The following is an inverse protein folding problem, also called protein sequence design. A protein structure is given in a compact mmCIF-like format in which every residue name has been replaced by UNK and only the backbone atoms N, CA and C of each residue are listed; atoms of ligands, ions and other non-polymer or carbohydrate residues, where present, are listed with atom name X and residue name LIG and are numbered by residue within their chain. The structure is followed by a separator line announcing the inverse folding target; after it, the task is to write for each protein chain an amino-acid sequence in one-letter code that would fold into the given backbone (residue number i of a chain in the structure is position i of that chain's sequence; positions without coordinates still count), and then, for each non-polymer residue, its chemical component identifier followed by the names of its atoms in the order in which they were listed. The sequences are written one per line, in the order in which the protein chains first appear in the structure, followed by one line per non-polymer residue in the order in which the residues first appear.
data_IF_134260555934
#
_entry.id   IF_134260555934
#
_cell.length_a   1.000
_cell.length_b   1.000
_cell.length_c   1.000
_cell.angle_alpha   90.00
_cell.angle_beta   90.00
_cell.angle_gamma   90.00
#
_symmetry.space_group_name_H-M   'P 1'
#
loop_
_entity.id
_entity.type
_entity.pdbx_description
1 polymer ?
#
# COMPACT_ATOMS: atom_id res chain seq x y z
N UNK A 1 11.16 6.20 -14.02
CA UNK A 1 11.55 7.06 -12.62
C UNK A 1 11.64 5.60 -11.69
N UNK A 2 12.77 5.29 -10.65
CA UNK A 2 12.59 3.75 -10.12
C UNK A 2 12.03 3.97 -8.74
N UNK A 3 12.39 5.37 -8.29
CA UNK A 3 11.98 5.05 -6.83
C UNK A 3 10.90 6.86 -6.85
N UNK A 4 10.38 6.73 -5.50
CA UNK A 4 9.63 7.91 -5.06
C UNK A 4 10.83 8.55 -4.26
N UNK A 5 10.38 10.03 -4.27
CA UNK A 5 11.43 10.79 -3.57
C UNK A 5 10.95 11.34 -2.31
N UNK A 6 11.77 10.94 -1.04
CA UNK A 6 11.22 10.76 0.22
C UNK A 6 10.79 12.03 0.69
N UNK A 7 9.81 11.28 1.56
CA UNK A 7 8.34 12.89 2.15
C UNK A 7 7.45 13.34 1.01
N UNK A 8 7.48 12.68 -0.65
CA UNK A 8 6.88 13.26 -1.61
C UNK A 8 5.52 13.21 -1.31
N UNK A 9 4.49 13.19 -0.39
CA UNK A 9 3.43 12.88 -0.28
C UNK A 9 3.35 13.13 1.54
N UNK A 10 4.17 13.19 1.68
CA UNK A 10 3.84 13.77 3.31
C UNK A 10 3.39 14.90 3.90
N UNK A 11 2.01 14.50 4.86
CA UNK A 11 0.75 15.39 5.09
C UNK A 11 -0.42 15.55 4.07
N UNK A 12 -0.06 15.07 2.91
CA UNK A 12 -1.51 14.76 2.37
C UNK A 12 -2.37 13.84 2.61
N UNK A 13 -3.11 14.72 3.77
CA UNK A 13 -4.62 14.15 4.38
C UNK A 13 -5.80 14.27 3.51
N UNK A 14 -5.79 14.64 2.15
CA UNK A 14 -6.65 14.64 1.03
C UNK A 14 -6.71 13.26 0.15
N UNK A 15 -5.31 12.49 0.22
CA UNK A 15 -5.26 10.96 -0.07
C UNK A 15 -5.87 10.00 0.73
N UNK A 16 -6.60 9.57 -0.41
CA UNK A 16 -6.90 8.42 0.59
C UNK A 16 -7.02 6.91 -0.59
N UNK A 17 -6.57 7.26 -1.51
CA UNK A 17 -5.86 5.84 -2.55
C UNK A 17 -4.21 6.40 -3.07
N UNK A 18 -3.76 5.66 -3.87
CA UNK A 18 -2.90 5.63 -4.31
C UNK A 18 -2.26 4.20 -4.85
N UNK A 19 -2.09 4.36 -6.63
CA UNK A 19 -1.67 3.72 -7.36
C UNK A 19 -0.04 3.92 -7.46
N UNK A 20 0.86 2.57 -7.79
CA UNK A 20 2.18 2.56 -7.28
C UNK A 20 2.31 2.01 -9.08
N UNK A 21 2.54 2.54 -9.98
CA UNK A 21 2.96 2.21 -10.95
C UNK A 21 3.80 0.68 -10.99
N UNK A 22 4.23 -0.17 -11.91
CA UNK A 22 4.89 -1.28 -12.16
C UNK A 22 6.11 -1.18 -12.42
N UNK A 23 6.67 0.39 -12.47
CA UNK A 23 7.68 0.75 -12.83
C UNK A 23 8.53 1.91 -11.35
N UNK A 24 7.81 1.59 -10.32
CA UNK A 24 8.42 2.11 -9.19
C UNK A 24 9.12 0.50 -8.50
N UNK A 25 10.68 0.27 -8.13
CA UNK A 25 11.44 -0.24 -7.45
C UNK A 25 11.57 0.04 -5.82
N UNK A 26 11.12 1.16 -5.29
CA UNK A 26 11.86 1.62 -4.15
C UNK A 26 10.53 2.63 -3.43
N UNK A 27 9.81 2.77 -2.77
CA UNK A 27 9.24 3.26 -2.27
C UNK A 27 10.40 4.07 -0.73
N UNK A 28 10.96 5.45 -1.34
CA UNK A 28 11.43 5.89 -0.30
C UNK A 28 10.91 6.29 1.60
N UNK A 29 11.68 6.92 1.81
CA UNK A 29 11.52 7.04 3.12
C UNK A 29 10.38 8.23 3.31
N UNK A 30 9.43 8.28 4.31
CA UNK A 30 8.16 9.25 4.63
C UNK A 30 7.47 9.49 3.46
N UNK A 31 7.60 8.44 2.39
CA UNK A 31 7.12 9.11 1.15
C UNK A 31 4.82 9.17 0.89
N UNK A 32 4.66 8.69 2.06
CA UNK A 32 3.67 8.61 2.26
C UNK A 32 2.43 8.95 3.99
N UNK A 33 3.90 9.99 4.39
CA UNK A 33 3.63 9.76 5.80
C UNK A 33 3.10 10.71 6.28
N UNK A 34 2.14 10.57 7.20
CA UNK A 34 0.85 11.52 7.70
C UNK A 34 -0.16 11.31 7.03
N UNK A 35 -0.21 10.81 5.48
CA UNK A 35 -1.32 10.92 4.65
C UNK A 35 -3.15 10.07 5.61
N UNK A 36 -3.58 10.96 6.37
CA UNK A 36 -4.69 10.51 7.91
C UNK A 36 -5.67 10.16 7.17
N UNK A 37 -5.75 10.28 5.58
CA UNK A 37 -6.83 9.74 4.81
C UNK A 37 -6.61 8.27 3.75
N UNK A 38 -5.48 7.94 4.33
CA UNK A 38 -5.51 6.86 3.21
C UNK A 38 -5.46 5.73 4.38
N UNK A 39 -6.39 4.97 3.09
CA UNK A 39 -7.11 3.72 4.12
C UNK A 39 -6.82 2.46 3.37
N UNK A 40 -6.31 2.72 2.38
CA UNK A 40 -5.82 0.79 1.56
C UNK A 40 -4.95 1.53 0.50
N UNK A 41 -3.86 0.42 0.29
CA UNK A 41 -2.63 0.53 -0.64
C UNK A 41 -2.44 -0.58 -1.06
N UNK A 42 -1.80 -0.47 -2.32
CA UNK A 42 -1.44 -1.57 -3.24
C UNK A 42 0.06 -1.40 -3.39
N UNK A 43 0.92 -1.70 -3.41
CA UNK A 43 2.49 -2.57 -3.92
C UNK A 43 2.60 -3.15 -4.39
N UNK A 44 2.70 -2.74 -5.96
CA UNK A 44 2.94 -3.75 -6.76
C UNK A 44 4.26 -4.86 -7.02
N UNK A 45 4.33 -5.34 -7.45
CA UNK A 45 5.06 -6.47 -7.79
C UNK A 45 6.94 -6.28 -8.17
N UNK A 46 6.20 -5.34 -8.45
CA UNK A 46 7.39 -4.27 -9.07
C UNK A 46 8.93 -3.44 -7.94
N UNK A 47 8.05 -3.52 -6.65
CA UNK A 47 8.60 -3.18 -5.48
C UNK A 47 9.51 -3.68 -4.67
N UNK A 48 10.86 -3.37 -4.81
CA UNK A 48 11.41 -4.19 -3.67
C UNK A 48 12.06 -4.00 -2.50
N UNK A 49 11.50 -2.69 -1.92
CA UNK A 49 11.80 -1.73 -1.20
C UNK A 49 10.79 -0.71 -0.46
N UNK A 50 10.62 -0.96 0.60
CA UNK A 50 9.65 0.10 1.65
C UNK A 50 10.67 0.64 2.49
N UNK A 51 10.67 1.96 2.68
CA UNK A 51 11.81 2.69 2.96
C UNK A 51 11.03 3.17 4.73
N UNK A 52 11.90 3.54 5.63
CA UNK A 52 11.25 3.76 6.72
C UNK A 52 10.49 4.86 6.85
N UNK A 53 9.27 5.04 7.96
CA UNK A 53 8.31 5.64 8.06
C UNK A 53 7.61 6.23 6.67
N UNK A 54 7.93 5.04 5.42
CA UNK A 54 6.93 5.37 4.22
C UNK A 54 5.36 5.67 4.03
N UNK A 55 4.80 5.01 5.32
CA UNK A 55 3.32 5.17 5.69
C UNK A 55 3.02 5.29 6.84
N UNK A 56 3.74 5.88 7.70
CA UNK A 56 3.31 5.90 9.21
C UNK A 56 2.33 6.94 9.03
N UNK A 57 1.45 7.09 10.28
CA UNK A 57 0.69 7.73 10.49
C UNK A 57 -0.35 8.12 9.63
N UNK A 58 -0.86 7.23 8.72
CA UNK A 58 -1.42 6.44 7.97
C UNK A 58 -2.82 5.51 8.31
N UNK A 59 -3.96 6.11 7.89
CA UNK A 59 -5.52 5.76 8.24
C UNK A 59 -5.64 4.08 7.78
N UNK A 60 -4.41 3.42 7.40
CA UNK A 60 -4.58 2.15 6.53
C UNK A 60 -5.13 0.94 7.44
N UNK A 61 -6.40 0.47 6.45
CA UNK A 61 -6.60 -0.70 7.38
C UNK A 61 -6.50 -1.86 6.53
N UNK A 62 -6.53 -1.75 5.01
CA UNK A 62 -5.73 -2.92 3.95
C UNK A 62 -4.62 -2.89 3.37
N UNK A 63 -3.62 -3.98 3.84
CA UNK A 63 -2.35 -3.63 2.60
C UNK A 63 -2.35 -4.25 1.91
N UNK A 64 -2.06 -5.07 0.56
CA UNK A 64 -1.44 -5.76 -0.17
C UNK A 64 -0.05 -4.99 -0.70
N UNK A 65 0.73 -6.21 -0.29
CA UNK A 65 2.45 -6.42 -0.53
C UNK A 65 2.19 -7.29 -2.39
N UNK A 66 3.31 -6.92 -2.90
CA UNK A 66 3.60 -7.58 -4.16
C UNK A 66 4.60 -8.75 -3.71
N UNK A 67 4.53 -9.40 -4.99
CA UNK A 67 5.51 -11.19 -4.88
C UNK A 67 7.25 -10.68 -4.37
N UNK A 68 7.54 -9.13 -4.56
CA UNK A 68 8.72 -9.18 -5.08
C UNK A 68 9.67 -8.21 -3.88
N UNK A 69 8.77 -7.65 -3.27
CA UNK A 69 8.65 -6.73 -1.59
C UNK A 69 9.59 -7.85 -1.10
N UNK A 70 10.87 -7.59 -0.75
CA UNK A 70 12.22 -7.91 -0.01
C UNK A 70 12.48 -7.55 1.48
N UNK A 71 12.54 -6.08 1.46
CA UNK A 71 12.70 -5.16 2.81
C UNK A 71 11.31 -4.69 2.99
N UNK A 72 11.66 -4.24 4.55
CA UNK A 72 10.28 -3.36 4.45
C UNK A 72 10.74 -2.55 6.10
N UNK A 73 11.73 -1.10 5.71
CA UNK A 73 11.53 -0.87 7.11
C UNK A 73 11.38 0.00 8.41
N UNK A 74 11.98 0.35 9.33
CA UNK A 74 11.39 0.19 11.05
C UNK A 74 10.19 1.69 10.33
N UNK A 75 8.78 0.92 10.90
CA UNK A 75 7.80 2.17 11.40
C UNK A 75 7.15 2.04 9.88
N UNK A 76 7.27 1.39 8.97
CA UNK A 76 6.70 1.54 7.46
C UNK A 76 5.46 1.85 7.45
N UNK A 77 4.54 0.80 8.04
CA UNK A 77 2.99 0.87 8.41
C UNK A 77 2.59 1.33 9.64
N UNK A 78 3.49 1.76 10.32
CA UNK A 78 2.91 2.40 11.80
C UNK A 78 1.61 3.21 11.73
N UNK A 79 0.52 2.87 11.96
CA UNK A 79 -0.48 3.44 11.96
C UNK A 79 -0.74 4.71 12.98
N UNK A 80 -1.53 5.30 12.97
CA UNK A 80 -2.55 6.07 14.12
C UNK A 80 -3.17 5.44 14.96
N UNK A 81 -3.17 5.95 16.62
CA UNK A 81 -3.67 5.00 17.17
C UNK A 81 -5.41 4.51 17.97
N UNK A 82 -5.70 5.16 16.62
CA UNK A 82 -7.20 5.12 16.28
C UNK A 82 -7.72 4.11 15.26
N UNK A 83 -7.16 3.77 15.06
CA UNK A 83 -7.22 2.87 13.54
C UNK A 83 -6.74 1.45 13.62
N UNK A 84 -7.04 0.52 13.31
CA UNK A 84 -6.80 -0.78 13.70
C UNK A 84 -6.68 -1.53 12.16
N UNK A 85 -5.27 -1.92 11.91
CA UNK A 85 -4.99 -2.85 10.43
C UNK A 85 -6.07 -4.13 10.76
N UNK A 86 -7.31 -4.24 9.70
CA UNK A 86 -7.84 -5.24 9.36
C UNK A 86 -7.16 -6.52 8.91
N UNK A 87 -6.92 -6.39 7.89
CA UNK A 87 -6.02 -6.86 6.84
C UNK A 87 -4.75 -6.69 6.16
N UNK A 88 -3.76 -7.60 6.08
CA UNK A 88 -2.66 -7.58 5.02
C UNK A 88 -3.09 -8.94 3.88
N UNK A 89 -2.23 -8.94 2.42
CA UNK A 89 -2.14 -9.70 1.43
C UNK A 89 -0.85 -9.29 1.38
N UNK A 90 0.12 -10.85 1.45
CA UNK A 90 1.00 -10.77 0.88
C UNK A 90 1.64 -11.65 -0.06
N UNK A 91 1.76 -11.39 -1.13
CA UNK A 91 1.82 -12.56 -1.68
C UNK A 91 3.38 -12.92 -2.39
N UNK A 92 4.52 -12.25 -1.42
CA UNK A 92 5.74 -12.91 -1.40
C UNK A 92 5.88 -14.59 -0.97
N UNK A 93 6.64 -15.66 -1.56
CA UNK A 93 7.08 -16.75 -1.23
C UNK A 93 7.61 -16.82 0.11
N UNK A 94 8.48 -15.53 0.30
CA UNK A 94 9.21 -15.60 1.43
C UNK A 94 9.18 -14.29 1.85
N UNK A 95 9.08 -14.17 3.21
CA UNK A 95 8.36 -13.27 4.09
C UNK A 95 9.20 -11.97 4.07
N UNK A 96 8.95 -10.88 3.66
CA UNK A 96 9.93 -9.88 3.71
C UNK A 96 10.92 -9.65 4.97
N UNK A 97 11.81 -9.20 4.65
CA UNK A 97 12.67 -8.89 5.73
C UNK A 97 12.68 -7.52 6.90
N UNK A 98 11.86 -7.42 7.66
CA UNK A 98 11.29 -6.60 8.36
C UNK A 98 12.14 -5.70 9.58
N UNK A 99 11.82 -4.53 9.42
CA UNK A 99 12.65 -3.85 10.51
C UNK A 99 11.81 -2.97 11.81
N UNK A 100 11.80 -2.64 12.82
CA UNK A 100 11.15 -2.14 14.05
C UNK A 100 10.03 -2.19 13.93
N UNK A 101 8.65 -2.42 14.40
CA UNK A 101 7.58 -1.84 14.58
C UNK A 101 6.91 -1.58 13.07
N UNK A 102 6.77 -2.53 12.12
CA UNK A 102 6.20 -1.88 10.89
C UNK A 102 5.04 -2.34 10.67
N UNK A 103 4.54 -3.08 11.66
CA UNK A 103 3.12 -2.84 11.51
C UNK A 103 2.56 -2.90 13.15
N UNK A 104 2.59 -1.97 13.50
CA UNK A 104 2.32 -1.22 15.12
C UNK A 104 0.45 -1.87 15.55
N UNK A 105 0.86 -2.71 16.26
CA UNK A 105 -0.68 -2.83 17.11
C UNK A 105 -1.66 -4.01 16.13
N UNK A 106 -0.97 -4.42 15.06
CA UNK A 106 -1.29 -5.55 14.12
C UNK A 106 -1.99 -7.57 14.54
N UNK A 107 -1.62 -7.31 15.93
CA UNK A 107 -2.21 -8.89 16.22
C UNK A 107 -3.49 -9.40 15.85
N UNK A 108 -4.40 -9.08 15.88
CA UNK A 108 -5.56 -8.81 15.22
C UNK A 108 -6.01 -8.45 13.73
N UNK A 109 -5.12 -8.23 12.91
CA UNK A 109 -5.22 -8.58 11.85
C UNK A 109 -4.99 -9.59 10.68
N UNK A 110 -5.57 -9.81 10.13
CA UNK A 110 -5.48 -11.23 9.20
C UNK A 110 -4.50 -10.93 7.73
N UNK A 111 -3.61 -12.22 8.39
CA UNK A 111 -2.35 -11.99 7.38
C UNK A 111 -2.97 -13.33 6.08
N UNK A 112 -2.66 -12.78 5.03
CA UNK A 112 -3.35 -13.53 3.98
C UNK A 112 -1.78 -13.75 2.92
N UNK A 113 -1.45 -15.33 3.17
CA UNK A 113 -0.19 -15.57 2.34
C UNK A 113 -0.39 -16.55 1.25
N UNK A 114 0.31 -16.80 0.32
CA UNK A 114 0.11 -18.29 0.00
C UNK A 114 0.40 -19.66 0.67
N UNK A 115 -0.67 -20.24 -0.03
CA UNK A 115 -0.51 -22.01 1.04
C UNK A 115 0.91 -22.41 1.09
N UNK A 116 1.81 -22.45 0.42
CA UNK A 116 2.56 -23.39 0.60
C UNK A 116 3.78 -22.05 1.53
N UNK A 117 3.60 -20.71 1.79
CA UNK A 117 4.46 -20.04 2.57
C UNK A 117 4.10 -19.68 3.62
N UNK A 118 2.57 -20.63 4.08
CA UNK A 118 1.96 -20.07 5.85
C UNK A 118 3.41 -20.72 6.91
N UNK A 119 3.45 -22.03 6.65
CA UNK A 119 4.29 -22.12 7.76
C UNK A 119 5.72 -21.25 7.96
N UNK A 120 6.60 -20.50 6.95
CA UNK A 120 7.31 -20.27 6.64
C UNK A 120 6.94 -18.66 7.47
N UNK A 121 6.00 -17.91 7.09
CA UNK A 121 5.19 -16.90 7.98
C UNK A 121 5.40 -16.65 9.28
N UNK A 122 4.71 -18.37 10.02
CA UNK A 122 4.51 -17.99 11.17
C UNK A 122 5.58 -18.47 11.81
N UNK A 123 6.72 -18.41 11.45
CA UNK A 123 7.65 -18.46 12.25
C UNK A 123 8.97 -17.01 11.64
N UNK A 124 8.44 -16.40 10.93
CA UNK A 124 9.52 -15.30 10.84
C UNK A 124 9.15 -13.78 11.58
N UNK A 125 9.46 -13.39 12.43
CA UNK A 125 10.47 -12.48 13.02
C UNK A 125 8.85 -11.28 13.37
N UNK A 126 8.43 -10.12 12.65
CA UNK A 126 7.16 -9.18 12.62
C UNK A 126 6.01 -10.33 12.40
N UNK A 127 5.89 -11.00 11.40
CA UNK A 127 5.17 -11.90 10.63
C UNK A 127 4.26 -12.54 11.09
N UNK A 128 5.35 -13.42 12.49
CA UNK A 128 4.79 -14.46 13.52
C UNK A 128 3.43 -13.47 14.57
N UNK A 129 3.59 -12.21 14.83
CA UNK A 129 2.49 -11.36 15.62
C UNK A 129 1.34 -11.85 14.83
N UNK A 130 0.96 -11.96 13.47
CA UNK A 130 -0.30 -12.36 13.02
C UNK A 130 -0.46 -13.36 13.45
N UNK A 131 -1.97 -13.05 14.48
CA UNK A 131 -2.81 -14.62 15.46
C UNK A 131 -2.93 -15.10 14.05
N UNK A 132 -3.79 -14.45 13.00
CA UNK A 132 -4.66 -15.81 12.01
C UNK A 132 -3.95 -15.23 11.12
N UNK A 133 -3.05 -16.27 10.32
CA UNK A 133 -2.41 -15.91 8.90
C UNK A 133 -2.87 -17.48 7.91
N UNK A 134 -3.38 -16.85 7.02
CA UNK A 134 -4.31 -18.45 5.74
C UNK A 134 -4.12 -17.70 4.57
N UNK A 135 -4.49 -18.74 4.09
CA UNK A 135 -4.53 -18.51 2.23
C UNK A 135 -4.77 -17.85 1.49
N UNK A 136 -3.76 -16.98 0.52
CA UNK A 136 -4.23 -15.64 -0.61
C UNK A 136 -4.90 -16.13 -1.59
N UNK A 137 -5.26 -17.27 -1.78
CA UNK A 137 -6.00 -18.00 -3.00
C UNK A 137 -7.74 -17.17 -3.13
N UNK A 138 -8.02 -17.00 -3.98
CA UNK A 138 -9.45 -16.23 -3.68
C UNK A 138 -9.34 -15.11 -3.31
N UNK A 139 -8.32 -14.55 -2.78
CA UNK A 139 -8.59 -12.71 -2.52
C UNK A 139 -8.43 -11.99 -3.38
N UNK A 140 -8.66 -11.00 -3.29
CA UNK A 140 -8.64 -9.86 -4.22
C UNK A 140 -7.88 -9.10 -3.91
N UNK A 141 -6.50 -8.57 -4.77
CA UNK A 141 -5.31 -8.31 -3.89
C UNK A 141 -6.17 -6.85 -4.48
N UNK A 142 -7.02 -6.68 -4.82
CA UNK A 142 -7.89 -4.97 -4.19
C UNK A 142 -9.08 -4.99 -3.69
N UNK A 143 -8.78 -4.29 -2.48
CA UNK A 143 -10.13 -3.99 -1.74
C UNK A 143 -11.11 -3.50 -2.26
N UNK A 144 -12.20 -4.58 -1.87
CA UNK A 144 -13.16 -4.73 -2.88
C UNK A 144 -13.52 -3.28 -3.91
N UNK A 145 -13.38 -3.85 -5.05
CA UNK A 145 -13.79 -2.51 -6.20
C UNK A 145 -15.13 -2.52 -6.04
N UNK A 146 -15.28 -1.02 -5.92
CA UNK A 146 -16.30 -0.37 -5.95
C UNK A 146 -16.65 -0.37 -7.41
N UNK A 147 -17.15 -1.59 -8.28
CA UNK A 147 -16.91 -1.83 -10.08
C UNK A 147 -17.70 -0.25 -10.50
N UNK A 148 -18.25 0.23 -9.44
CA UNK A 148 -19.30 1.44 -10.28
C UNK A 148 -18.39 3.07 -9.81
N UNK A 149 -17.25 2.92 -9.28
CA UNK A 149 -16.41 4.26 -8.79
C UNK A 149 -15.03 4.28 -9.67
N UNK A 150 -15.75 5.27 -10.50
CA UNK A 150 -14.44 6.12 -11.78
C UNK A 150 -13.59 7.03 -11.20
N UNK A 151 -12.26 7.10 -11.19
CA UNK A 151 -11.37 7.78 -10.53
C UNK A 151 -10.56 8.59 -11.46
N UNK A 152 -10.74 9.75 -11.24
CA UNK A 152 -9.07 10.28 -11.83
C UNK A 152 -8.26 9.98 -11.46
N UNK A 153 -6.98 10.43 -12.12
CA UNK A 153 -5.58 10.23 -12.00
C UNK A 153 -4.81 11.20 -12.36
N UNK A 154 -3.90 11.62 -11.17
CA UNK A 154 -3.03 12.83 -11.27
C UNK A 154 -1.49 12.40 -11.23
N UNK A 155 -0.99 13.14 -11.47
CA UNK A 155 0.44 12.88 -11.60
C UNK A 155 0.97 13.30 -10.53
N UNK A 156 2.56 13.24 -9.79
CA UNK A 156 3.31 13.36 -8.88
C UNK A 156 2.89 15.48 -8.56
N UNK A 157 2.66 15.86 -9.62
CA UNK A 157 2.65 17.18 -9.62
C UNK A 157 1.41 17.78 -9.69
N UNK A 158 0.25 16.81 -9.16
CA UNK A 158 -1.12 17.42 -9.14
C UNK A 158 -1.72 17.67 -10.65
N UNK A 159 -0.86 17.52 -11.88
CA UNK A 159 -1.69 17.20 -13.33
C UNK A 159 -2.66 15.83 -13.39
N UNK A 160 -3.61 16.29 -14.04
CA UNK A 160 -4.76 15.24 -14.07
C UNK A 160 -4.45 14.52 -15.77
N UNK A 161 -3.64 12.93 -15.88
CA UNK A 161 -3.45 12.61 -16.43
C UNK A 161 -4.09 11.48 -17.48
N UNK A 162 -5.38 11.10 -16.50
CA UNK A 162 -5.95 10.50 -17.10
C UNK A 162 -7.25 10.82 -16.18
N UNK A 163 -9.07 10.34 -16.25
CA UNK A 163 -9.94 9.56 -15.39
C UNK A 163 -10.93 9.62 -16.08
N UNK A 164 -12.07 8.63 -15.34
CA UNK A 164 -13.24 7.75 -15.92
C UNK A 164 -12.27 6.73 -16.09
N UNK A 165 -11.49 6.33 -14.98
CA UNK A 165 -11.28 5.14 -15.22
C UNK A 165 -11.52 4.29 -14.12
N UNK A 166 -11.90 2.67 -14.28
CA UNK A 166 -11.69 1.95 -12.72
C UNK A 166 -10.56 1.64 -12.20
N UNK A 167 -10.56 1.40 -11.05
CA UNK A 167 -9.28 0.93 -10.68
C UNK A 167 -8.23 -0.23 -10.73
N UNK A 168 -9.12 -1.23 -11.57
CA UNK A 168 -8.00 -2.56 -12.73
C UNK A 168 -7.60 -1.53 -13.31
N UNK A 169 -8.26 -0.61 -14.37
CA UNK A 169 -7.81 0.14 -15.42
C UNK A 169 -6.45 1.67 -15.15
N UNK A 170 -6.83 1.95 -13.84
CA UNK A 170 -5.77 2.66 -13.38
C UNK A 170 -4.48 1.58 -13.52
N UNK A 171 -4.98 0.77 -12.51
CA UNK A 171 -3.78 -0.18 -12.22
C UNK A 171 -2.54 -1.15 -13.70
N UNK A 172 -3.72 -1.09 -14.45
CA UNK A 172 -3.62 -2.06 -15.83
C UNK A 172 -2.61 -1.03 -16.86
N UNK A 173 -1.08 -1.09 -17.00
CA UNK A 173 -0.08 -0.58 -17.61
C UNK A 173 -0.49 0.38 -18.69
N UNK A 174 -1.62 0.92 -18.58
CA UNK A 174 -1.76 2.06 -19.58
C UNK A 174 -1.43 3.51 -18.86
N UNK A 175 -1.20 3.78 -17.96
CA UNK A 175 -0.65 4.75 -17.22
C UNK A 175 0.84 4.69 -17.42
N UNK A 176 1.42 5.71 -17.99
CA UNK A 176 2.92 6.34 -18.10
C UNK A 176 3.72 5.61 -16.70
N UNK A 177 4.79 5.39 -16.47
CA UNK A 177 5.79 5.20 -15.56
C UNK A 177 5.92 6.54 -14.82
N UNK A 178 5.39 6.13 -13.50
CA UNK A 178 5.35 6.86 -12.44
C UNK A 178 4.16 7.04 -11.31
N UNK A 179 3.90 7.37 -10.27
CA UNK A 179 3.32 7.26 -9.17
C UNK A 179 2.11 7.84 -9.57
N UNK A 180 1.28 7.76 -9.10
CA UNK A 180 -0.40 8.48 -9.50
C UNK A 180 -1.39 8.32 -8.39
N UNK A 181 -2.27 9.43 -8.04
CA UNK A 181 -3.15 9.66 -7.13
C UNK A 181 -4.31 9.51 -7.78
N UNK A 182 -5.09 8.53 -7.21
CA UNK A 182 -6.30 7.83 -7.43
C UNK A 182 -7.36 9.31 -6.62
N UNK A 183 -7.77 9.75 -7.42
CA UNK A 183 -9.54 10.56 -6.52
C UNK A 183 -10.72 9.93 -7.26
N UNK A 184 -11.45 9.52 -6.40
CA UNK A 184 -13.02 9.21 -6.77
C UNK A 184 -13.74 10.97 -6.65
N UNK A 185 -14.76 10.85 -7.66
CA UNK A 185 -15.44 12.13 -7.51
C UNK A 185 -15.87 12.85 -6.10
N UNK A 186 -16.10 12.00 -4.95
CA UNK A 186 -16.26 12.56 -4.22
C UNK A 186 -15.07 12.73 -3.25
N UNK A 187 -14.00 12.51 -3.33
CA UNK A 187 -12.44 13.02 -3.13
C UNK A 187 -12.02 14.49 -3.38
N UNK A 188 -12.38 14.87 -5.06
CA UNK A 188 -12.15 15.88 -5.61
C UNK A 188 -12.15 16.96 -4.71
N UNK A 189 -13.03 17.17 -3.74
CA UNK A 189 -13.37 18.39 -2.92
C UNK A 189 -11.55 18.56 -2.27
N UNK A 190 -11.26 17.58 -1.55
CA UNK A 190 -10.36 17.15 -0.43
C UNK A 190 -8.66 17.04 -0.94
N UNK A 191 -8.43 17.04 -2.07
CA UNK A 191 -7.17 17.44 -2.32
C UNK A 191 -6.76 19.13 -2.64
N UNK A 192 -5.82 19.21 -1.58
CA UNK A 192 -5.36 20.59 -1.95
C UNK A 192 -3.51 19.50 -2.38
N UNK A 193 -3.81 19.89 -3.57
CA UNK A 193 -2.10 19.93 -4.38
C UNK A 193 -1.99 21.23 -4.66
#
# INVERSE_FOLDING_TARGET
MTSIGGSAFSGCSGLTRVYISNSVETIASETFKDCSSLATVTIPNSVTTIGRNAFYGTALTSIVLGSSVNKIEDYAFSTISSYELDRVVCTAVAPPLCGNRVFNKSSKARLFVPAESIERYKKANVWSYFQIISDCSGVSDVGADDAEVMYDVYDMRGVRVAGGLRETEANAERLPRGVYILVSPQGRKKLKI
#
